data_IF_170164565695
#
_entry.id   IF_170164565695
#
_cell.length_a   1.000
_cell.length_b   1.000
_cell.length_c   1.000
_cell.angle_alpha   90.00
_cell.angle_beta   90.00
_cell.angle_gamma   90.00
#
_symmetry.space_group_name_H-M   'P 1'
#
loop_
_entity.id
_entity.type
_entity.pdbx_description
1 polymer ?
#
# COMPACT_ATOMS: atom_id res chain seq x y z
N UNK A 1 12.00 2.62 -42.39
CA UNK A 1 10.72 2.16 -41.44
C UNK A 1 10.65 2.92 -40.40
N UNK A 2 9.71 3.99 -40.44
CA UNK A 2 9.62 4.74 -39.66
C UNK A 2 9.04 4.49 -38.25
N UNK A 3 9.61 3.91 -36.92
CA UNK A 3 9.17 3.54 -35.74
C UNK A 3 8.57 4.31 -35.31
N UNK A 4 7.54 4.24 -34.99
CA UNK A 4 6.43 4.82 -34.74
C UNK A 4 6.83 4.80 -33.04
N UNK A 5 6.25 6.07 -32.69
CA UNK A 5 6.66 6.56 -30.86
C UNK A 5 5.58 6.05 -30.08
N UNK A 6 5.17 5.26 -29.08
CA UNK A 6 4.64 5.23 -28.18
C UNK A 6 4.80 6.01 -26.87
N UNK A 7 3.64 6.61 -26.70
CA UNK A 7 3.34 7.51 -25.33
C UNK A 7 3.32 6.44 -24.14
N UNK A 8 4.68 6.81 -23.44
CA UNK A 8 4.83 6.16 -22.24
C UNK A 8 4.24 6.96 -21.13
N UNK A 9 3.66 7.95 -20.96
CA UNK A 9 3.14 8.61 -19.94
C UNK A 9 1.71 7.44 -19.39
N UNK A 10 1.90 7.13 -18.03
CA UNK A 10 0.71 6.32 -17.50
C UNK A 10 -0.56 7.24 -17.28
N UNK A 11 -1.56 6.96 -18.22
CA UNK A 11 -2.59 7.86 -17.70
C UNK A 11 -3.13 7.49 -16.02
N UNK A 12 -3.61 8.81 -15.08
CA UNK A 12 -3.69 8.12 -13.95
C UNK A 12 -5.00 7.46 -13.76
N UNK A 13 -5.28 6.35 -13.48
CA UNK A 13 -5.76 5.96 -13.33
C UNK A 13 -5.91 5.41 -11.53
N UNK A 14 -7.17 6.73 -11.82
CA UNK A 14 -7.24 6.76 -9.90
C UNK A 14 -8.94 6.09 -10.12
N UNK A 15 -9.33 5.71 -9.00
CA UNK A 15 -10.44 4.57 -8.31
C UNK A 15 -10.51 5.03 -7.26
N UNK A 16 -11.97 5.12 -6.91
CA UNK A 16 -12.42 5.19 -4.87
C UNK A 16 -13.05 3.60 -4.85
N UNK A 17 -12.52 3.33 -4.04
CA UNK A 17 -12.60 2.09 -3.07
C UNK A 17 -13.85 2.32 -1.91
N UNK A 18 -14.63 2.06 -1.38
CA UNK A 18 -15.57 2.24 -0.07
C UNK A 18 -14.65 1.41 0.86
N UNK A 19 -14.81 1.64 2.20
CA UNK A 19 -13.93 0.40 3.46
C UNK A 19 -15.29 -0.07 3.96
N UNK A 20 -14.73 -1.47 3.88
CA UNK A 20 -15.42 -2.09 5.09
C UNK A 20 -15.12 -1.86 6.47
N UNK A 21 -14.03 -1.85 6.62
CA UNK A 21 -13.49 -1.10 8.55
C UNK A 21 -14.26 -0.37 8.79
N UNK A 22 -14.68 0.80 7.86
CA UNK A 22 -15.46 2.26 8.15
C UNK A 22 -16.75 2.61 7.13
N UNK A 23 -17.78 2.04 7.78
CA UNK A 23 -18.84 2.01 7.07
C UNK A 23 -19.50 3.58 6.56
N UNK A 24 -19.44 3.59 5.27
CA UNK A 24 -19.25 4.77 4.58
C UNK A 24 -18.27 5.89 4.12
N UNK A 25 -17.14 5.07 4.74
CA UNK A 25 -15.39 5.78 4.57
C UNK A 25 -15.65 5.57 3.47
N UNK A 26 -14.65 6.12 2.43
CA UNK A 26 -14.15 6.03 1.12
C UNK A 26 -12.08 6.57 1.29
N UNK A 27 -11.64 5.63 -0.06
CA UNK A 27 -10.32 6.27 -0.46
C UNK A 27 -10.46 6.44 -1.70
N UNK A 28 -10.30 7.27 -2.84
CA UNK A 28 -9.53 7.33 -3.46
C UNK A 28 -8.15 7.43 -3.67
N UNK A 29 -7.94 6.02 -4.77
CA UNK A 29 -6.14 5.71 -4.76
C UNK A 29 -5.77 5.77 -6.22
N UNK A 30 -4.35 6.27 -6.61
CA UNK A 30 -3.92 6.48 -7.73
C UNK A 30 -2.87 5.58 -7.67
N UNK A 31 -2.24 4.50 -8.94
CA UNK A 31 -0.84 4.46 -9.01
C UNK A 31 0.13 5.65 -8.87
N UNK A 32 1.27 4.99 -8.12
CA UNK A 32 2.84 5.81 -8.25
C UNK A 32 3.08 6.12 -9.39
N UNK A 33 3.33 7.08 -10.36
CA UNK A 33 4.28 6.69 -11.29
C UNK A 33 5.57 6.24 -11.00
N UNK A 34 6.38 6.07 -12.03
CA UNK A 34 7.94 5.34 -12.33
C UNK A 34 8.72 5.96 -11.41
N UNK A 35 9.09 6.66 -11.66
CA UNK A 35 9.96 8.03 -10.63
C UNK A 35 9.73 7.89 -8.94
N UNK A 36 8.12 8.14 -8.80
CA UNK A 36 7.64 8.04 -7.64
C UNK A 36 8.19 6.91 -7.12
N UNK A 37 7.42 5.74 -7.69
CA UNK A 37 8.41 4.04 -7.11
C UNK A 37 9.44 4.09 -6.71
N UNK A 38 10.56 4.71 -7.49
CA UNK A 38 12.10 4.64 -7.21
C UNK A 38 12.23 5.57 -5.94
N UNK A 39 11.80 6.39 -6.30
CA UNK A 39 11.61 7.21 -4.58
C UNK A 39 11.64 6.61 -3.32
N UNK A 40 10.16 5.75 -3.68
CA UNK A 40 9.74 4.70 -2.84
C UNK A 40 11.02 3.64 -1.94
N UNK A 41 11.71 3.48 -2.79
CA UNK A 41 12.41 1.99 -2.37
C UNK A 41 13.58 3.04 -1.86
N UNK A 42 14.12 4.23 -2.85
CA UNK A 42 15.26 4.72 -1.84
C UNK A 42 15.09 4.80 -0.49
N UNK A 43 13.67 5.60 0.00
CA UNK A 43 13.39 5.89 1.19
C UNK A 43 13.45 4.39 2.16
N UNK A 44 13.45 3.68 1.34
CA UNK A 44 13.48 2.05 2.24
C UNK A 44 14.45 1.94 2.60
N UNK A 45 15.61 2.25 1.42
CA UNK A 45 16.82 1.88 1.01
C UNK A 45 17.91 2.56 2.07
N UNK A 46 17.40 3.63 2.46
CA UNK A 46 17.91 4.76 3.22
C UNK A 46 18.65 4.73 4.92
N UNK A 47 16.95 3.49 5.33
CA UNK A 47 16.91 3.26 6.39
C UNK A 47 17.75 2.34 6.71
N UNK A 48 18.26 1.12 5.54
CA UNK A 48 19.16 0.24 5.94
C UNK A 48 20.63 0.03 6.14
N UNK A 49 21.01 1.65 6.23
CA UNK A 49 22.20 1.75 5.97
C UNK A 49 22.87 2.56 7.21
N UNK A 50 21.45 3.07 8.42
CA UNK A 50 22.24 3.55 9.21
C UNK A 50 22.62 2.55 10.85
N UNK A 51 23.66 2.85 11.49
CA UNK A 51 23.69 1.68 13.14
C UNK A 51 23.09 2.54 13.62
N UNK A 52 21.80 1.83 13.80
CA UNK A 52 20.94 2.01 14.82
C UNK A 52 20.65 0.13 15.82
N UNK A 53 21.61 0.03 16.83
CA UNK A 53 21.37 -1.14 17.29
C UNK A 53 20.57 -1.46 18.02
N UNK A 54 19.22 -2.34 18.43
CA UNK A 54 18.28 -2.50 18.61
C UNK A 54 17.39 -1.70 18.15
N UNK A 55 17.27 -1.53 17.43
CA UNK A 55 15.81 -1.24 16.46
C UNK A 55 15.83 -2.37 15.31
N UNK A 56 14.70 -2.64 15.55
CA UNK A 56 13.96 -3.94 14.14
C UNK A 56 13.68 -3.14 12.90
N UNK A 57 14.95 -3.05 12.12
CA UNK A 57 14.99 -2.16 10.80
C UNK A 57 13.94 -2.52 9.82
N UNK A 58 13.51 -3.68 9.83
CA UNK A 58 12.16 -4.30 8.97
C UNK A 58 11.03 -3.66 9.64
N UNK A 59 10.81 -3.60 10.59
CA UNK A 59 9.52 -2.70 10.75
C UNK A 59 9.51 -1.72 10.85
N UNK A 60 10.50 -0.32 10.92
CA UNK A 60 10.64 0.80 10.57
C UNK A 60 10.58 0.78 9.03
N UNK A 61 11.32 0.20 8.13
CA UNK A 61 11.13 0.43 6.56
C UNK A 61 9.62 0.34 6.50
N UNK A 62 8.72 -0.87 7.28
CA UNK A 62 7.52 -1.29 6.50
C UNK A 62 6.32 0.43 6.86
N UNK A 63 6.94 0.51 8.20
CA UNK A 63 6.22 1.90 8.60
C UNK A 63 6.61 3.54 7.65
N UNK A 64 7.31 3.27 7.15
CA UNK A 64 8.05 4.39 6.12
C UNK A 64 7.73 3.83 4.54
N UNK A 65 7.26 2.86 4.03
CA UNK A 65 7.12 2.54 3.09
C UNK A 65 5.25 2.83 3.40
N UNK A 66 4.74 2.34 4.24
CA UNK A 66 3.72 3.02 4.56
C UNK A 66 3.09 4.30 4.40
N UNK A 67 3.48 5.60 5.21
CA UNK A 67 3.78 6.73 5.06
C UNK A 67 3.57 7.15 3.63
N UNK A 68 4.70 6.82 2.94
CA UNK A 68 4.67 7.37 1.51
C UNK A 68 4.13 6.82 0.57
N UNK A 69 3.46 5.36 0.68
CA UNK A 69 2.59 4.78 -0.27
C UNK A 69 1.04 5.37 -0.12
N UNK A 70 1.02 6.53 2.12
CA UNK A 70 -0.33 6.85 2.07
C UNK A 70 -0.24 8.16 1.20
N UNK A 71 0.53 8.94 1.63
CA UNK A 71 0.77 10.73 1.12
C UNK A 71 0.60 10.52 -0.44
N UNK A 72 1.53 9.46 -1.11
CA UNK A 72 1.11 9.32 -2.61
C UNK A 72 0.53 9.06 -3.08
N UNK A 73 -0.35 7.90 -2.76
CA UNK A 73 -1.43 6.69 -3.51
C UNK A 73 -2.98 7.15 -3.60
N UNK A 74 -3.13 7.87 -1.63
CA UNK A 74 -4.05 7.88 -1.59
C UNK A 74 -4.15 9.94 -2.13
N UNK A 75 -5.63 10.02 -2.91
CA UNK A 75 -5.72 11.28 -3.46
C UNK A 75 -6.91 12.07 -3.09
N UNK A 76 -7.93 11.39 -2.54
CA UNK A 76 -8.98 11.67 -1.95
C UNK A 76 -9.84 10.86 -0.64
N UNK A 77 -10.68 11.40 0.38
CA UNK A 77 -11.33 10.12 1.25
C UNK A 77 -11.64 11.17 2.11
N UNK A 78 -12.66 10.71 2.89
CA UNK A 78 -13.19 11.50 3.84
C UNK A 78 -13.31 10.65 5.32
N UNK A 79 -11.87 10.20 5.69
CA UNK A 79 -11.61 9.35 7.33
C UNK A 79 -11.13 11.05 7.95
N UNK A 80 -11.25 10.77 9.00
CA UNK A 80 -10.68 12.05 10.10
C UNK A 80 -11.21 11.34 12.25
N UNK A 81 -10.68 12.01 12.51
CA UNK A 81 -11.32 12.17 14.03
C UNK A 81 -12.49 12.67 14.50
N UNK A 82 -13.33 11.91 14.94
CA UNK A 82 -14.42 11.29 15.06
C UNK A 82 -15.29 12.63 16.29
N UNK A 83 -13.71 12.72 16.98
CA UNK A 83 -14.59 13.36 18.45
C UNK A 83 -14.14 14.94 18.18
N UNK A 84 -12.86 15.42 17.68
CA UNK A 84 -12.67 16.66 16.52
C UNK A 84 -12.79 17.11 15.58
N UNK A 85 -13.71 16.03 14.96
CA UNK A 85 -14.21 16.16 13.53
C UNK A 85 -13.48 16.42 12.00
N UNK A 86 -12.33 16.53 12.10
CA UNK A 86 -10.90 17.04 11.81
C UNK A 86 -10.73 15.96 10.80
N UNK A 87 -10.66 16.28 9.32
CA UNK A 87 -10.02 15.43 8.92
C UNK A 87 -8.58 15.02 8.59
N UNK A 88 -8.45 13.76 8.66
CA UNK A 88 -7.09 13.53 8.70
C UNK A 88 -5.83 13.77 7.59
N UNK A 89 -5.23 13.99 7.66
CA UNK A 89 -3.95 14.70 6.68
C UNK A 89 -2.86 13.25 6.11
N UNK A 90 -3.11 12.41 5.45
CA UNK A 90 -2.06 11.44 5.22
C UNK A 90 -0.62 11.82 4.85
N UNK A 91 -0.54 13.06 4.38
CA UNK A 91 1.36 13.81 4.24
C UNK A 91 1.15 13.67 5.22
N UNK A 92 0.80 13.34 6.96
CA UNK A 92 1.71 13.69 8.32
C UNK A 92 1.28 12.51 8.97
N UNK A 93 2.53 12.07 9.82
CA UNK A 93 2.82 11.11 10.38
C UNK A 93 2.06 10.69 11.34
N UNK A 94 1.48 12.06 12.64
CA UNK A 94 0.55 11.73 12.99
C UNK A 94 -0.43 11.04 13.13
N UNK A 95 -0.95 11.79 11.80
CA UNK A 95 -3.05 11.72 11.34
C UNK A 95 -2.36 9.80 11.03
N UNK A 96 -1.38 9.43 10.88
CA UNK A 96 -1.10 8.16 9.96
C UNK A 96 -1.34 7.26 11.43
N UNK A 97 -0.68 7.79 12.28
CA UNK A 97 -0.34 7.27 13.44
C UNK A 97 -1.54 7.05 14.41
N UNK A 98 -2.67 7.80 14.29
CA UNK A 98 -3.57 8.12 14.93
C UNK A 98 -5.01 7.22 14.40
N UNK A 99 -4.72 6.59 12.80
CA UNK A 99 -5.42 5.80 12.20
C UNK A 99 -5.68 4.45 13.12
N UNK A 100 -6.98 4.06 13.09
CA UNK A 100 -7.40 2.75 12.94
C UNK A 100 -6.74 1.53 12.70
N UNK A 101 -5.68 0.86 13.44
CA UNK A 101 -5.27 0.09 12.62
C UNK A 101 -5.52 -1.20 11.37
N UNK A 102 -6.98 -1.51 11.43
CA UNK A 102 -7.66 -2.39 10.79
C UNK A 102 -8.09 -1.35 9.09
N UNK A 103 -8.41 -0.04 9.75
CA UNK A 103 -8.69 0.89 8.63
C UNK A 103 -7.45 1.35 7.50
N UNK A 104 -6.12 1.48 8.05
CA UNK A 104 -4.89 1.06 8.00
C UNK A 104 -4.73 0.34 7.39
N UNK A 105 -4.53 -1.36 7.83
CA UNK A 105 -4.30 -2.53 7.41
C UNK A 105 -5.41 -2.21 5.89
N UNK A 106 -6.52 -1.69 5.48
CA UNK A 106 -7.32 -2.22 4.65
C UNK A 106 -6.82 -1.74 3.15
N UNK A 107 -6.54 -0.16 3.82
CA UNK A 107 -6.05 0.76 2.76
C UNK A 107 -4.69 0.26 2.35
N UNK A 108 -4.07 -0.38 3.17
CA UNK A 108 -2.57 -0.63 2.39
C UNK A 108 -3.04 -1.72 1.83
N UNK A 109 -4.03 -2.82 1.98
CA UNK A 109 -4.22 -3.99 0.93
C UNK A 109 -5.05 -3.16 -0.33
N UNK A 110 -5.79 -2.17 -0.25
CA UNK A 110 -6.24 -1.60 -1.68
C UNK A 110 -5.10 -1.07 -2.38
N UNK A 111 -4.37 -0.50 -1.83
CA UNK A 111 -3.47 0.28 -3.04
C UNK A 111 -1.60 -0.81 -3.04
N UNK A 112 -1.92 -1.75 -2.41
CA UNK A 112 -1.55 -3.26 -3.03
C UNK A 112 -2.09 -3.53 -4.13
N UNK A 113 -3.55 -3.60 -4.05
CA UNK A 113 -4.12 -4.74 -5.12
C UNK A 113 -3.97 -3.57 -6.03
N UNK A 114 -4.21 -2.27 -6.22
CA UNK A 114 -4.27 -1.34 -7.55
C UNK A 114 -3.06 -1.34 -8.23
N UNK A 115 -1.94 -1.72 -7.19
CA UNK A 115 -1.15 -1.31 -7.86
C UNK A 115 -0.38 -2.86 -8.66
N UNK A 116 -1.33 -3.70 -8.51
CA UNK A 116 -1.33 -5.09 -8.44
C UNK A 116 0.04 -5.96 -8.23
N UNK A 117 0.23 -5.51 -6.81
CA UNK A 117 1.63 -5.90 -5.80
C UNK A 117 0.83 -7.29 -5.25
N UNK A 118 0.18 -7.92 -5.84
CA UNK A 118 -1.16 -8.94 -4.84
C UNK A 118 0.29 -9.39 -4.27
N UNK A 119 0.16 -9.98 -2.98
CA UNK A 119 0.76 -10.89 -2.71
C UNK A 119 0.07 -12.17 -2.87
N UNK A 120 0.88 -13.40 -3.45
CA UNK A 120 0.34 -14.37 -3.83
C UNK A 120 -0.45 -15.12 -2.49
N UNK A 121 -1.62 -15.36 -2.44
CA UNK A 121 -2.27 -16.23 -1.26
C UNK A 121 -1.75 -17.44 -1.37
N UNK A 122 -1.50 -17.92 -0.12
CA UNK A 122 -0.96 -19.46 -0.78
C UNK A 122 -2.06 -20.57 -0.16
N UNK A 123 -3.06 -19.97 -1.05
CA UNK A 123 -4.14 -21.29 -1.63
C UNK A 123 -3.15 -21.87 -1.69
N UNK A 124 -2.27 -22.90 -2.10
CA UNK A 124 -2.00 -24.23 -1.94
C UNK A 124 -2.87 -25.07 -1.39
N UNK A 125 -4.37 -25.39 -1.64
CA UNK A 125 -4.75 -26.40 -1.50
C UNK A 125 -3.53 -27.64 -1.65
N UNK A 126 -3.14 -28.23 -1.11
CA UNK A 126 -2.18 -29.47 -1.59
C UNK A 126 -3.10 -30.92 -1.33
N UNK A 127 -4.38 -30.76 -2.26
CA UNK A 127 -5.50 -32.00 -2.65
C UNK A 127 -4.04 -33.21 -2.93
N UNK A 128 -3.31 -33.91 -2.06
CA UNK A 128 -2.60 -35.14 -2.46
C UNK A 128 -3.42 -36.03 -2.85
N UNK A 129 -3.68 -36.27 -3.50
CA UNK A 129 -4.32 -38.05 -3.94
C UNK A 129 -3.51 -38.64 -3.09
N UNK A 130 -4.02 -39.41 -2.07
CA UNK A 130 -2.87 -40.34 -1.28
C UNK A 130 -3.26 -41.72 -2.59
N UNK A 131 -1.95 -41.77 -3.25
CA UNK A 131 -1.76 -42.86 -3.99
C UNK A 131 -1.75 -44.23 -3.05
N UNK A 132 -2.55 -44.88 -2.75
CA UNK A 132 -3.09 -45.98 -2.73
C UNK A 132 -1.32 -46.90 -2.76
N UNK A 133 -0.44 -47.27 -1.35
CA UNK A 133 0.72 -47.86 -2.20
C UNK A 133 0.08 -49.53 -1.50
N UNK A 134 -0.40 -50.23 -2.56
CA UNK A 134 -0.08 -51.75 -2.60
C UNK A 134 -1.25 -52.13 -3.96
N UNK A 135 -0.63 -52.02 -5.04
CA UNK A 135 -1.59 -53.62 -6.42
C UNK A 135 -0.01 -54.35 -5.89
#
# INVERSE_FOLDING_TARGET
MDKKIVGAKSKPQQKEYPLESAPGGFVEIRRLKHGESTDRLDEILAFKEGPTPGVNLRVLSNWKARLFDFAKCIVDHNLGDEETGVKFDFTKEVDVYELDEDIGDEIQGLINQHHGRVEIAEDEDDDVPESDPNS
#
